data_IF_082275573944
#
_entry.id   IF_082275573944
#
_cell.length_a   1.000
_cell.length_b   1.000
_cell.length_c   1.000
_cell.angle_alpha   90.00
_cell.angle_beta   90.00
_cell.angle_gamma   90.00
#
_symmetry.space_group_name_H-M   'P 1'
#
loop_
_entity.id
_entity.type
_entity.pdbx_description
1 polymer ?
#
# COMPACT_ATOMS: atom_id res chain seq x y z
N UNK A 1 -15.40 -31.11 28.39
CA UNK A 1 -14.18 -30.65 28.50
C UNK A 1 -14.57 -28.90 28.76
N UNK A 2 -14.11 -27.99 29.96
CA UNK A 2 -14.39 -27.12 29.91
C UNK A 2 -14.81 -25.90 29.04
N UNK A 3 -15.74 -25.37 28.88
CA UNK A 3 -15.99 -23.89 28.06
C UNK A 3 -15.08 -22.97 27.67
N UNK A 4 -14.52 -22.53 28.49
CA UNK A 4 -13.43 -21.80 28.13
C UNK A 4 -12.06 -22.79 27.82
N UNK A 5 -11.99 -23.88 27.70
CA UNK A 5 -10.85 -24.68 27.20
C UNK A 5 -11.28 -24.76 25.47
N UNK A 6 -12.64 -25.20 25.30
CA UNK A 6 -13.30 -25.27 23.93
C UNK A 6 -13.06 -23.39 23.32
N UNK A 7 -13.38 -22.88 23.66
CA UNK A 7 -13.54 -21.31 23.03
C UNK A 7 -11.93 -21.03 22.91
N UNK A 8 -11.17 -21.22 23.43
CA UNK A 8 -9.29 -21.00 23.05
C UNK A 8 -9.44 -21.77 21.89
N UNK A 9 -9.86 -22.76 22.14
CA UNK A 9 -8.91 -24.32 21.02
C UNK A 9 -9.92 -23.17 19.88
N UNK A 10 -11.32 -22.99 19.88
CA UNK A 10 -11.80 -22.25 18.74
C UNK A 10 -11.11 -21.52 18.15
N UNK A 11 -10.38 -20.33 18.77
CA UNK A 11 -9.70 -19.43 18.70
C UNK A 11 -8.78 -19.52 17.80
N UNK A 12 -7.69 -20.71 18.42
CA UNK A 12 -6.76 -21.30 18.09
C UNK A 12 -6.86 -21.65 16.39
N UNK A 13 -7.80 -22.00 16.04
CA UNK A 13 -7.96 -22.73 15.10
C UNK A 13 -8.80 -21.52 13.79
N UNK A 14 -9.62 -20.73 14.44
CA UNK A 14 -9.53 -19.62 13.63
C UNK A 14 -8.50 -18.65 13.00
N UNK A 15 -7.36 -17.86 14.59
CA UNK A 15 -6.27 -17.54 13.52
C UNK A 15 -5.60 -18.46 13.03
N UNK A 16 -5.49 -19.62 13.00
CA UNK A 16 -4.40 -20.33 12.43
C UNK A 16 -4.88 -19.92 10.88
N UNK A 17 -6.03 -20.37 10.28
CA UNK A 17 -6.77 -20.15 9.12
C UNK A 17 -6.28 -19.03 8.75
N UNK A 18 -6.20 -17.94 9.57
CA UNK A 18 -6.15 -16.30 9.22
C UNK A 18 -4.74 -16.41 8.45
N UNK A 19 -3.74 -17.16 9.06
CA UNK A 19 -2.65 -16.78 9.32
C UNK A 19 -2.17 -18.06 7.92
N UNK A 20 -2.97 -18.65 7.56
CA UNK A 20 -2.88 -19.56 6.14
C UNK A 20 -3.26 -18.37 4.76
N UNK A 21 -4.24 -17.19 5.43
CA UNK A 21 -4.23 -16.57 4.17
C UNK A 21 -3.20 -15.25 3.84
N UNK A 22 -2.06 -16.04 3.93
CA UNK A 22 -0.65 -14.89 3.60
C UNK A 22 -0.98 -13.70 3.80
N UNK A 23 -1.96 -12.60 3.53
CA UNK A 23 -1.93 -11.65 3.34
C UNK A 23 -2.87 -10.65 4.27
N UNK A 24 -2.22 -10.38 5.59
CA UNK A 24 -2.13 -9.99 6.55
C UNK A 24 -1.53 -8.08 6.80
N UNK A 25 -2.62 -7.12 6.94
CA UNK A 25 -1.93 -5.90 7.60
C UNK A 25 -3.02 -5.73 9.19
N UNK A 26 -1.46 -5.41 9.81
CA UNK A 26 -1.59 -5.10 11.17
C UNK A 26 -1.99 -3.82 11.56
N UNK A 27 -3.37 -3.69 11.77
CA UNK A 27 -3.47 -1.59 12.46
C UNK A 27 -3.31 -2.10 14.16
N UNK A 28 -3.40 -1.16 14.94
CA UNK A 28 -3.33 -0.79 15.87
C UNK A 28 -4.71 -0.15 16.14
N UNK A 29 -5.68 0.09 16.88
CA UNK A 29 -7.27 0.94 17.13
C UNK A 29 -7.34 1.44 18.16
N UNK A 30 -7.34 2.68 18.46
CA UNK A 30 -7.46 3.12 19.86
C UNK A 30 -9.44 3.81 20.21
N UNK A 31 -9.76 3.34 20.66
CA UNK A 31 -10.93 3.85 21.46
C UNK A 31 -12.09 4.48 20.08
N UNK A 32 -12.57 2.67 19.22
CA UNK A 32 -13.74 2.93 18.22
C UNK A 32 -14.67 3.11 18.36
N UNK A 33 -15.60 3.98 17.76
CA UNK A 33 -16.87 3.57 17.87
C UNK A 33 -17.80 3.01 16.80
N UNK A 34 -18.78 1.94 17.08
CA UNK A 34 -19.31 0.94 16.23
C UNK A 34 -20.23 1.57 14.98
N UNK A 35 -20.29 2.40 15.19
CA UNK A 35 -20.63 3.39 13.52
C UNK A 35 -19.21 3.51 13.38
N UNK A 36 -18.44 3.97 13.37
CA UNK A 36 -17.34 4.03 12.74
C UNK A 36 -16.46 2.98 12.04
N UNK A 37 -16.81 1.96 12.89
CA UNK A 37 -16.24 0.36 12.52
C UNK A 37 -17.11 -0.23 11.38
N UNK A 38 -18.60 0.00 11.17
CA UNK A 38 -19.50 -0.15 10.51
C UNK A 38 -19.36 0.16 9.13
N UNK A 39 -18.75 1.93 9.20
CA UNK A 39 -18.26 2.26 7.57
C UNK A 39 -17.18 1.79 7.71
N UNK A 40 -15.46 1.86 8.65
CA UNK A 40 -15.04 0.89 7.55
C UNK A 40 -15.02 -0.73 7.03
N UNK A 41 -15.86 -1.11 7.49
CA UNK A 41 -16.57 -2.48 7.52
C UNK A 41 -16.97 -2.25 6.13
N UNK A 42 -17.88 -1.47 5.21
CA UNK A 42 -18.51 -0.81 4.41
C UNK A 42 -17.56 -0.82 3.52
N UNK A 43 -16.53 -0.14 3.48
CA UNK A 43 -15.27 0.46 2.83
C UNK A 43 -14.77 -0.46 2.30
N UNK A 44 -13.96 -1.21 3.52
CA UNK A 44 -13.10 -2.60 3.59
C UNK A 44 -13.90 -3.63 2.13
N UNK A 45 -15.47 -4.04 2.23
CA UNK A 45 -15.87 -4.76 1.96
C UNK A 45 -16.48 -4.32 0.31
N UNK A 46 -16.23 -3.07 -0.06
CA UNK A 46 -16.05 -2.65 -1.47
C UNK A 46 -14.34 -3.09 -2.25
N UNK A 47 -13.90 -3.37 -1.24
CA UNK A 47 -12.13 -3.92 -1.76
C UNK A 47 -11.82 -4.83 -2.04
N UNK A 48 -12.84 -6.04 -1.55
CA UNK A 48 -13.04 -7.27 -0.97
C UNK A 48 -11.95 -8.06 0.11
N UNK A 49 -11.96 -6.93 1.00
CA UNK A 49 -11.12 -6.78 2.48
C UNK A 49 -12.02 -7.13 3.75
N UNK A 50 -11.70 -7.85 4.57
CA UNK A 50 -11.98 -8.60 5.69
C UNK A 50 -11.65 -7.37 6.99
N UNK A 51 -12.41 -7.02 7.53
CA UNK A 51 -11.81 -6.83 9.21
C UNK A 51 -11.93 -7.37 10.33
N UNK A 52 -11.25 -7.74 10.75
CA UNK A 52 -11.40 -8.64 12.01
C UNK A 52 -10.47 -8.29 12.98
N UNK A 53 -11.74 -8.08 14.76
CA UNK A 53 -11.03 -7.96 15.48
C UNK A 53 -10.14 -8.90 16.51
N UNK A 54 -8.39 -8.73 16.83
CA UNK A 54 -8.22 -9.93 17.13
C UNK A 54 -7.69 -9.92 18.55
N UNK A 55 -7.68 -10.71 19.86
CA UNK A 55 -6.86 -10.84 20.83
C UNK A 55 -5.47 -11.17 20.27
N UNK A 56 -4.87 -9.70 20.89
CA UNK A 56 -2.89 -10.19 20.40
C UNK A 56 -2.09 -11.20 21.18
N UNK A 57 -2.81 -12.02 22.99
CA UNK A 57 -2.30 -12.47 23.17
C UNK A 57 -2.35 -13.80 23.06
N UNK A 58 -3.47 -14.40 22.12
CA UNK A 58 -3.83 -15.65 21.62
C UNK A 58 -3.15 -15.50 20.48
N UNK A 59 -3.12 -14.43 19.57
CA UNK A 59 -2.60 -14.42 18.20
C UNK A 59 -0.99 -14.52 18.10
N UNK A 60 -0.62 -14.27 19.18
CA UNK A 60 1.28 -13.79 19.61
C UNK A 60 1.44 -15.32 19.73
N UNK A 61 0.80 -16.61 20.14
CA UNK A 61 1.00 -17.69 20.49
C UNK A 61 0.95 -18.82 19.43
N UNK A 62 0.52 -18.23 18.44
CA UNK A 62 0.57 -19.03 17.20
C UNK A 62 1.82 -18.11 15.87
N UNK A 63 1.69 -17.14 16.23
CA UNK A 63 3.00 -16.35 15.57
C UNK A 63 4.41 -16.96 15.70
N UNK A 64 5.10 -17.47 14.70
CA UNK A 64 6.49 -17.79 14.95
C UNK A 64 7.84 -16.81 14.80
N UNK A 65 7.43 -15.90 13.80
CA UNK A 65 8.65 -14.87 13.75
C UNK A 65 8.78 -13.78 14.73
N UNK A 66 9.84 -13.43 15.10
CA UNK A 66 9.90 -12.58 16.12
C UNK A 66 10.13 -11.48 16.09
N UNK A 67 9.79 -10.87 14.78
CA UNK A 67 9.05 -9.11 14.34
C UNK A 67 8.08 -8.93 14.26
N UNK A 68 6.94 -10.10 14.34
CA UNK A 68 5.68 -10.15 14.26
C UNK A 68 5.43 -10.11 15.48
N UNK A 69 6.08 -10.78 16.64
CA UNK A 69 5.54 -10.82 18.11
C UNK A 69 5.94 -9.68 18.43
N UNK A 70 6.87 -8.65 17.98
CA UNK A 70 7.21 -7.18 18.54
C UNK A 70 6.35 -6.55 18.39
N UNK A 71 5.42 -6.67 16.74
CA UNK A 71 4.42 -5.47 16.30
C UNK A 71 2.96 -6.04 17.15
N UNK A 72 2.91 -7.69 17.61
CA UNK A 72 1.58 -7.71 18.08
C UNK A 72 1.18 -7.29 19.59
N UNK A 73 1.79 -5.79 20.29
CA UNK A 73 1.91 -5.58 21.54
C UNK A 73 0.27 -4.61 21.66
N UNK A 74 -0.65 -4.85 22.51
CA UNK A 74 -1.84 -4.00 22.59
C UNK A 74 -3.07 -4.44 22.11
N UNK A 75 -3.94 -3.74 21.51
CA UNK A 75 -5.47 -3.45 20.49
C UNK A 75 -4.93 -3.68 19.49
N UNK A 76 -5.41 -4.79 18.64
CA UNK A 76 -4.97 -5.35 17.35
C UNK A 76 -6.27 -5.54 15.97
N UNK A 77 -6.54 -5.37 15.24
CA UNK A 77 -7.01 -5.19 14.05
C UNK A 77 -6.36 -5.55 13.01
N UNK A 78 -7.11 -6.24 12.38
CA UNK A 78 -6.21 -7.36 10.91
C UNK A 78 -7.33 -6.96 9.67
N UNK A 79 -6.37 -6.60 8.82
CA UNK A 79 -7.19 -6.76 7.60
C UNK A 79 -6.56 -8.00 6.84
N UNK A 80 -7.52 -8.88 6.47
CA UNK A 80 -6.97 -9.57 5.10
C UNK A 80 -7.61 -9.61 4.02
N UNK A 81 -6.88 -9.77 3.17
CA UNK A 81 -6.87 -9.36 1.77
C UNK A 81 -7.12 -11.05 1.10
N UNK A 82 -8.27 -10.91 0.27
CA UNK A 82 -7.96 -12.33 -0.53
C UNK A 82 -7.62 -12.23 -1.95
N UNK A 83 -7.06 -10.54 -2.60
CA UNK A 83 -6.37 -10.86 -3.56
C UNK A 83 -5.10 -9.59 -3.16
N UNK A 84 -3.89 -9.60 -3.40
CA UNK A 84 -2.69 -9.04 -3.32
C UNK A 84 -3.04 -7.50 -4.87
N UNK A 85 -3.94 -6.67 -5.08
CA UNK A 85 -3.76 -5.73 -5.67
C UNK A 85 -3.12 -4.55 -5.23
N UNK A 86 -1.82 -3.52 -5.72
CA UNK A 86 -1.38 -2.69 -4.98
C UNK A 86 -1.88 -1.48 -5.06
N UNK A 87 -3.47 -1.46 -6.29
CA UNK A 87 -3.96 -0.31 -6.11
C UNK A 87 -5.20 -0.63 -5.16
N UNK A 88 -5.80 -1.68 -4.80
CA UNK A 88 -6.39 -1.97 -3.80
C UNK A 88 -5.71 -1.40 -2.14
N UNK A 89 -4.32 -2.05 -2.23
CA UNK A 89 -3.53 -1.52 -1.05
C UNK A 89 -3.51 -0.20 -0.75
N UNK A 90 -3.54 0.71 -1.83
CA UNK A 90 -3.60 2.55 -2.06
C UNK A 90 -4.90 2.46 -1.84
N UNK A 91 -5.97 2.14 -1.88
CA UNK A 91 -6.97 2.78 -1.18
C UNK A 91 -7.68 2.02 -0.11
N UNK A 92 -7.02 0.88 0.40
CA UNK A 92 -7.65 0.99 1.77
C UNK A 92 -6.19 1.32 2.79
N UNK A 93 -5.41 2.08 2.34
CA UNK A 93 -4.31 2.72 3.30
C UNK A 93 -4.92 4.23 3.53
N UNK A 94 -5.16 4.23 2.06
CA UNK A 94 -5.91 5.92 2.13
C UNK A 94 -7.07 6.09 3.22
N UNK A 95 -7.79 4.85 2.81
CA UNK A 95 -9.43 4.72 3.62
C UNK A 95 -9.11 4.40 5.03
N UNK A 96 -8.18 3.71 5.16
CA UNK A 96 -7.74 3.77 6.76
C UNK A 96 -7.02 5.00 7.42
N UNK A 97 -6.46 5.22 6.65
CA UNK A 97 -5.62 6.96 7.11
C UNK A 97 -7.13 8.57 7.52
N UNK A 98 -7.91 8.36 6.07
CA UNK A 98 -8.95 9.24 5.96
C UNK A 98 -9.94 9.01 6.82
N UNK A 99 -9.53 8.43 8.36
CA UNK A 99 -10.80 8.29 9.32
C UNK A 99 -10.18 9.27 10.45
N UNK A 100 -9.72 10.51 10.32
CA UNK A 100 -9.84 11.48 11.42
C UNK A 100 -10.30 11.23 12.23
N UNK A 101 -9.80 11.63 13.25
CA UNK A 101 -10.52 11.93 14.73
C UNK A 101 -11.14 12.88 14.19
N UNK A 102 -11.99 12.74 15.30
CA UNK A 102 -12.57 14.01 15.95
C UNK A 102 -11.72 15.41 16.63
N UNK A 103 -10.84 15.63 15.89
CA UNK A 103 -10.13 16.89 16.61
C UNK A 103 -11.01 17.91 16.29
N UNK A 104 -11.99 18.51 17.61
CA UNK A 104 -12.62 20.04 17.50
C UNK A 104 -11.89 21.12 17.43
N UNK A 105 -10.32 20.71 17.43
CA UNK A 105 -9.45 22.24 16.91
C UNK A 105 -8.84 21.54 15.59
N UNK A 106 -8.93 22.04 14.57
CA UNK A 106 -8.28 22.48 13.51
C UNK A 106 -7.11 23.37 13.87
N UNK A 107 -5.77 22.72 14.32
CA UNK A 107 -4.78 23.55 13.99
C UNK A 107 -4.28 24.21 12.97
N UNK A 108 -4.07 25.51 12.49
CA UNK A 108 -3.80 26.55 11.89
C UNK A 108 -2.68 25.90 11.08
N UNK A 109 -3.07 25.62 10.10
CA UNK A 109 -1.33 25.52 8.98
C UNK A 109 -1.05 26.52 8.67
N UNK A 110 0.66 26.51 8.98
CA UNK A 110 1.51 27.28 9.14
C UNK A 110 2.49 26.77 8.18
N UNK A 111 2.27 27.77 6.87
CA UNK A 111 3.55 28.10 5.62
C UNK A 111 4.41 26.95 5.07
N UNK A 112 3.81 26.20 3.89
CA UNK A 112 4.95 26.02 2.72
C UNK A 112 6.25 25.40 3.78
N UNK A 113 6.35 24.28 3.42
CA UNK A 113 7.68 23.45 2.92
C UNK A 113 7.85 22.05 3.35
N UNK A 114 8.41 20.94 2.07
CA UNK A 114 8.08 19.57 2.19
C UNK A 114 8.60 18.97 3.48
N UNK A 115 8.08 18.18 4.01
CA UNK A 115 8.44 16.88 4.37
C UNK A 115 7.40 16.06 4.69
N UNK A 116 7.07 14.68 4.14
CA UNK A 116 6.58 13.39 4.75
C UNK A 116 6.17 13.49 6.24
N UNK A 117 5.19 14.50 6.55
CA UNK A 117 4.38 14.37 7.52
C UNK A 117 2.97 12.92 7.88
N UNK A 118 3.60 12.26 8.07
CA UNK A 118 2.65 11.08 8.83
C UNK A 118 1.55 11.30 8.88
N UNK A 119 0.20 11.53 8.70
CA UNK A 119 -1.05 11.90 8.88
C UNK A 119 -1.30 10.93 10.41
N UNK A 120 -0.61 11.16 11.14
CA UNK A 120 -0.83 10.11 12.46
C UNK A 120 -2.03 9.94 12.76
N UNK A 121 -2.88 9.52 12.26
CA UNK A 121 -4.61 8.94 13.32
C UNK A 121 -4.32 8.87 14.26
N UNK A 122 -5.04 8.99 15.46
CA UNK A 122 -4.44 8.57 16.80
C UNK A 122 -5.29 7.49 17.02
N UNK A 123 -6.42 7.32 16.28
CA UNK A 123 -7.14 6.42 16.33
C UNK A 123 -6.88 4.88 15.60
N UNK A 124 -6.04 5.23 14.52
CA UNK A 124 -5.59 4.21 13.56
C UNK A 124 -4.44 4.06 13.63
N UNK A 125 -3.06 3.35 13.81
CA UNK A 125 -1.92 3.17 13.57
C UNK A 125 -1.46 2.20 13.34
N UNK A 126 -0.67 2.17 12.15
CA UNK A 126 -0.46 1.02 11.15
C UNK A 126 0.68 0.93 11.62
N UNK A 127 0.51 -0.48 11.84
CA UNK A 127 1.70 -1.49 12.72
C UNK A 127 2.83 -2.10 12.03
N UNK A 128 2.18 -2.58 10.65
CA UNK A 128 3.07 -3.68 9.91
C UNK A 128 1.91 -4.64 8.95
N UNK A 129 2.87 -5.14 8.30
CA UNK A 129 1.68 -6.36 7.68
C UNK A 129 2.60 -7.51 7.17
N UNK A 130 1.84 -8.50 7.47
CA UNK A 130 2.36 -10.24 6.66
C UNK A 130 2.07 -10.22 5.39
N UNK A 131 2.35 -10.31 4.31
CA UNK A 131 2.55 -10.20 2.97
C UNK A 131 2.74 -11.18 2.47
N UNK A 132 2.86 -12.11 1.77
CA UNK A 132 3.72 -13.50 1.06
C UNK A 132 4.75 -14.07 2.12
N UNK A 133 4.51 -14.64 3.07
CA UNK A 133 5.48 -14.78 4.31
C UNK A 133 6.58 -14.14 4.77
N UNK A 134 6.43 -12.92 4.60
CA UNK A 134 7.30 -12.04 5.04
C UNK A 134 6.57 -10.79 5.82
N UNK A 135 7.66 -10.05 6.85
CA UNK A 135 7.40 -8.95 7.65
C UNK A 135 7.61 -7.73 6.72
N UNK A 136 6.77 -7.09 6.86
CA UNK A 136 6.47 -5.79 6.24
C UNK A 136 6.38 -4.28 7.05
N UNK A 137 6.97 -4.13 7.13
CA UNK A 137 7.03 -2.56 7.83
C UNK A 137 6.36 -1.49 7.42
N UNK A 138 6.12 -0.20 7.61
CA UNK A 138 5.04 0.78 7.22
C UNK A 138 5.97 1.46 5.91
N UNK A 139 7.27 1.56 6.27
CA UNK A 139 7.83 1.99 5.13
C UNK A 139 7.40 1.35 3.53
N UNK A 140 7.72 -0.09 4.04
CA UNK A 140 7.76 -1.27 2.56
C UNK A 140 6.09 -1.07 2.00
N UNK A 141 5.46 -0.92 3.26
CA UNK A 141 4.23 -0.94 2.42
C UNK A 141 3.59 0.06 2.22
N UNK A 142 4.04 1.37 2.37
CA UNK A 142 4.01 2.46 1.35
C UNK A 142 4.68 2.58 0.08
N UNK A 143 5.94 1.95 0.27
CA UNK A 143 6.16 1.49 -1.16
C UNK A 143 5.41 0.42 -2.24
N UNK A 144 4.53 -0.26 -1.39
CA UNK A 144 4.09 -1.44 -1.75
C UNK A 144 2.51 -0.91 -2.25
N UNK A 145 2.14 0.24 -1.93
CA UNK A 145 1.24 0.98 -2.23
C UNK A 145 1.18 2.11 -3.43
N UNK A 146 2.66 2.46 -3.58
CA UNK A 146 3.10 3.30 -4.71
C UNK A 146 3.30 2.72 -5.92
N UNK A 147 2.99 0.96 -5.96
CA UNK A 147 3.57 0.26 -6.92
C UNK A 147 1.91 0.28 -7.96
N UNK A 148 2.85 0.56 -9.22
CA UNK A 148 1.73 0.92 -10.88
C UNK A 148 0.91 -0.77 -10.67
N UNK A 149 -0.20 -0.53 -11.34
CA UNK A 149 -0.89 -1.53 -12.01
C UNK A 149 0.11 -2.52 -12.82
N UNK A 150 -0.48 -4.07 -12.84
CA UNK A 150 -0.14 -4.89 -13.57
C UNK A 150 -0.05 -4.35 -15.39
N UNK A 151 -0.65 -3.81 -15.85
CA UNK A 151 -0.73 -3.39 -17.26
C UNK A 151 0.24 -2.13 -17.18
N UNK A 152 0.14 -1.23 -16.33
CA UNK A 152 1.38 -0.14 -16.24
C UNK A 152 2.49 -0.47 -16.21
N UNK A 153 3.12 -1.78 -15.10
CA UNK A 153 3.91 -2.53 -15.29
C UNK A 153 4.91 -2.84 -16.85
N UNK A 154 3.74 -3.66 -17.65
CA UNK A 154 4.03 -3.73 -18.99
C UNK A 154 4.52 -3.01 -19.53
N UNK A 155 3.59 -1.71 -19.50
CA UNK A 155 3.47 -0.66 -20.57
C UNK A 155 4.85 0.00 -19.91
N UNK A 156 5.73 0.14 -18.41
CA UNK A 156 6.88 0.65 -18.25
C UNK A 156 7.82 -0.37 -18.88
N UNK A 157 7.74 -1.48 -18.81
CA UNK A 157 9.00 -2.68 -19.92
C UNK A 157 8.95 -1.86 -20.95
N UNK A 158 7.36 -1.84 -21.90
CA UNK A 158 7.27 -1.73 -23.43
C UNK A 158 8.18 -0.57 -23.75
N UNK A 159 7.77 0.57 -22.68
CA UNK A 159 8.42 1.95 -22.99
C UNK A 159 9.98 1.54 -22.56
N UNK A 160 10.66 0.60 -21.49
CA UNK A 160 12.03 0.32 -21.47
C UNK A 160 12.80 -0.23 -22.96
N UNK A 161 11.73 -0.75 -23.18
CA UNK A 161 12.05 -1.31 -24.41
C UNK A 161 12.57 -0.78 -25.16
N UNK A 162 11.04 0.22 -25.90
CA UNK A 162 11.32 1.12 -26.96
C UNK A 162 11.57 1.98 -27.40
N UNK A 163 12.20 2.49 -26.15
CA UNK A 163 13.03 3.76 -26.18
C UNK A 163 14.43 3.81 -26.31
N UNK A 164 14.95 2.88 -26.26
CA UNK A 164 16.60 2.74 -26.90
C UNK A 164 16.34 2.53 -28.04
N UNK A 165 15.15 1.36 -28.55
CA UNK A 165 15.24 1.39 -30.38
C UNK A 165 15.01 2.18 -30.77
N UNK A 166 13.97 3.16 -30.49
CA UNK A 166 13.44 4.71 -31.12
C UNK A 166 14.55 5.57 -30.98
N UNK A 167 15.73 5.39 -29.85
CA UNK A 167 16.52 6.12 -29.85
C UNK A 167 17.47 5.62 -30.90
N UNK A 168 18.21 4.70 -30.90
CA UNK A 168 19.03 4.15 -31.96
C UNK A 168 18.35 3.92 -33.38
N UNK A 169 17.34 4.34 -33.57
CA UNK A 169 16.91 4.57 -35.11
C UNK A 169 16.98 6.02 -35.21
N UNK A 170 16.93 7.19 -33.87
CA UNK A 170 16.96 8.47 -34.18
C UNK A 170 17.93 8.64 -34.18
N UNK A 171 18.94 7.97 -33.85
CA UNK A 171 20.48 8.57 -34.14
C UNK A 171 21.27 7.94 -35.33
N UNK A 172 20.61 7.18 -36.06
CA UNK A 172 21.21 6.79 -37.67
C UNK A 172 20.23 7.87 -38.31
N UNK A 173 18.96 8.27 -37.77
CA UNK A 173 18.39 9.54 -39.34
C UNK A 173 18.50 10.53 -39.05
N UNK A 174 19.19 10.73 -37.64
CA UNK A 174 19.89 12.69 -37.12
C UNK A 174 20.69 12.88 -38.40
N UNK A 175 21.63 12.10 -38.74
CA UNK A 175 22.81 12.55 -39.65
C UNK A 175 22.30 13.10 -41.10
N UNK A 176 21.42 12.45 -41.54
CA UNK A 176 20.50 12.20 -42.73
C UNK A 176 20.11 13.54 -42.96
N UNK A 177 19.17 14.05 -42.15
CA UNK A 177 17.87 15.21 -41.74
C UNK A 177 18.71 16.34 -41.80
N UNK A 178 19.81 16.50 -40.35
CA UNK A 178 20.77 17.44 -40.83
C UNK A 178 21.52 17.76 -42.24
N UNK A 179 21.54 16.73 -42.83
CA UNK A 179 22.72 17.29 -43.83
C UNK A 179 21.46 17.33 -44.91
N UNK A 180 20.72 17.39 -44.99
CA UNK A 180 19.33 18.01 -45.82
C UNK A 180 19.24 18.98 -45.54
N UNK A 181 19.06 19.45 -43.82
CA UNK A 181 18.78 20.87 -43.50
C UNK A 181 20.01 21.70 -44.09
N UNK A 182 20.90 21.40 -43.63
CA UNK A 182 22.60 22.07 -44.43
C UNK A 182 22.17 22.74 -45.97
N UNK A 183 21.62 21.62 -46.71
CA UNK A 183 21.40 21.68 -48.46
C UNK A 183 20.58 22.61 -48.34
N UNK A 184 19.41 22.96 -48.04
CA UNK A 184 18.19 23.66 -47.78
C UNK A 184 18.71 25.02 -47.25
N UNK A 185 19.19 24.83 -46.40
CA UNK A 185 19.38 26.41 -45.80
C UNK A 185 20.72 27.48 -46.87
N UNK A 186 21.62 26.20 -47.47
CA UNK A 186 22.31 26.85 -48.06
C UNK A 186 21.77 27.55 -49.62
N UNK A 187 20.83 26.65 -50.15
CA UNK A 187 20.14 26.87 -51.38
C UNK A 187 19.05 28.14 -50.82
N UNK A 188 18.40 28.44 -49.89
CA UNK A 188 17.83 29.67 -49.08
C UNK A 188 18.73 30.99 -49.04
N UNK A 189 19.99 30.55 -48.52
CA UNK A 189 20.76 31.62 -48.41
C UNK A 189 21.65 32.21 -49.91
N UNK A 190 21.69 31.94 -51.06
CA UNK A 190 21.53 32.15 -52.07
C UNK A 190 20.66 32.79 -52.74
N UNK A 191 19.60 32.70 -52.42
CA UNK A 191 18.01 33.38 -53.11
C UNK A 191 17.67 34.72 -52.55
N UNK A 192 18.47 35.23 -51.58
CA UNK A 192 18.41 36.93 -50.66
C UNK A 192 19.31 37.56 -51.62
#
# INVERSE_FOLDING_TARGET
MSLIRQRKDYLNKLYKNLLEQQNLLFLQFNNFNVKELNQLRSRLGELDSNLTVIRSGVFRGLTEDIKLKNLLNGNICLISFNELNPANLKKVLTQVDTIKSNSRFKAMPLTNQSTDTVAVNPKLTLLGGHINNQTVDIFTIRQLANLPTLEQIHAQIYSLITTPSSRIHSHIQHPSQHLSLLLKSHSNHQQV
#
